data_IF_860700163838
#
_entry.id   IF_860700163838
#
_cell.length_a   1.000
_cell.length_b   1.000
_cell.length_c   1.000
_cell.angle_alpha   90.00
_cell.angle_beta   90.00
_cell.angle_gamma   90.00
#
_symmetry.space_group_name_H-M   'P 1'
#
loop_
_entity.id
_entity.type
_entity.pdbx_description
1 polymer ?
#
# COMPACT_ATOMS: atom_id res chain seq x y z
N UNK A 1 -10.04 -7.57 16.21
CA UNK A 1 -8.81 -6.91 16.75
C UNK A 1 -9.33 -4.92 16.63
N UNK A 2 -9.54 -4.05 17.15
CA UNK A 2 -10.07 -2.98 16.87
C UNK A 2 -8.81 -2.62 15.97
N UNK A 3 -9.04 -2.35 15.03
CA UNK A 3 -8.31 -1.12 14.32
C UNK A 3 -8.14 0.08 14.94
N UNK A 4 -7.01 0.83 15.47
CA UNK A 4 -6.70 1.59 16.44
C UNK A 4 -5.71 2.98 15.32
N UNK A 5 -6.74 3.96 15.23
CA UNK A 5 -5.69 5.13 14.22
C UNK A 5 -4.48 5.28 14.88
N UNK A 6 -3.39 5.25 14.54
CA UNK A 6 -1.95 6.07 14.59
C UNK A 6 -1.85 7.47 14.08
N UNK A 7 -2.69 7.60 12.60
CA UNK A 7 -2.82 9.00 12.80
C UNK A 7 -3.77 9.29 12.09
N UNK A 8 -5.19 10.47 11.87
CA UNK A 8 -5.91 10.84 11.09
C UNK A 8 -5.88 12.04 11.18
N UNK A 9 -6.40 12.52 10.08
CA UNK A 9 -6.72 13.74 9.50
C UNK A 9 -8.61 14.03 9.28
N UNK A 10 -8.95 15.25 10.03
CA UNK A 10 -10.03 15.53 10.20
C UNK A 10 -10.24 16.89 9.47
N UNK A 11 -10.90 16.91 8.01
CA UNK A 11 -11.40 17.76 6.89
C UNK A 11 -10.10 18.64 6.85
N UNK A 12 -8.86 18.44 6.81
CA UNK A 12 -7.66 19.07 6.89
C UNK A 12 -7.65 20.10 5.24
N UNK A 13 -7.14 21.53 5.65
CA UNK A 13 -7.00 22.23 4.85
C UNK A 13 -5.69 22.71 4.74
N UNK A 14 -4.98 23.09 3.89
CA UNK A 14 -3.38 23.74 4.01
C UNK A 14 -3.38 24.63 3.09
N UNK A 15 -2.91 26.00 3.58
CA UNK A 15 -3.08 27.19 2.47
C UNK A 15 -1.73 27.62 2.99
N UNK A 16 -1.05 28.05 1.85
CA UNK A 16 0.08 28.86 1.76
C UNK A 16 0.44 29.88 1.39
N UNK A 17 0.46 30.95 2.10
CA UNK A 17 0.36 32.96 1.73
C UNK A 17 -0.08 33.87 2.90
N UNK A 18 0.04 34.89 2.62
CA UNK A 18 -0.38 36.16 3.74
C UNK A 18 -1.87 35.79 3.95
N UNK A 19 -2.67 35.51 2.92
CA UNK A 19 -4.20 35.75 2.76
C UNK A 19 -5.31 34.55 3.05
N UNK A 20 -4.32 33.65 3.90
CA UNK A 20 -5.20 32.31 3.91
C UNK A 20 -6.61 32.43 4.45
N UNK A 21 -6.92 32.94 5.35
CA UNK A 21 -7.99 33.42 5.74
C UNK A 21 -9.41 33.68 4.28
N UNK A 22 -8.87 34.37 3.62
CA UNK A 22 -9.42 34.94 2.55
C UNK A 22 -9.86 33.68 1.64
N UNK A 23 -8.63 32.94 1.34
CA UNK A 23 -8.51 31.81 0.47
C UNK A 23 -9.53 30.79 0.78
N UNK A 24 -9.43 30.79 1.99
CA UNK A 24 -10.43 29.48 2.79
C UNK A 24 -11.94 30.19 2.75
N UNK A 25 -12.23 30.93 2.75
CA UNK A 25 -13.98 31.86 2.77
C UNK A 25 -14.12 31.36 0.83
N UNK A 26 -13.08 31.75 -0.01
CA UNK A 26 -13.18 31.37 -1.26
C UNK A 26 -13.22 29.72 -1.56
N UNK A 27 -12.72 29.27 -0.88
CA UNK A 27 -12.88 27.70 -1.23
C UNK A 27 -14.67 27.04 -0.45
N UNK A 28 -14.68 27.37 0.55
CA UNK A 28 -16.33 27.74 1.17
C UNK A 28 -17.03 28.27 0.03
N UNK A 29 -17.20 29.07 -0.65
CA UNK A 29 -17.91 29.52 -1.82
C UNK A 29 -17.77 28.62 -2.88
N UNK A 30 -16.64 27.51 -3.64
CA UNK A 30 -16.79 26.27 -4.27
C UNK A 30 -15.65 27.46 -5.16
N UNK A 31 -15.52 28.10 -5.02
CA UNK A 31 -13.38 28.81 -6.06
C UNK A 31 -12.81 27.78 -6.45
N UNK A 32 -12.59 27.85 -7.62
CA UNK A 32 -11.55 26.77 -8.22
C UNK A 32 -9.74 27.64 -7.33
N UNK A 33 -9.08 26.58 -7.22
CA UNK A 33 -7.57 26.51 -7.12
C UNK A 33 -6.98 27.97 -7.70
N UNK A 34 -7.07 27.97 -8.86
CA UNK A 34 -6.63 28.76 -9.78
C UNK A 34 -7.20 30.69 -9.32
N UNK A 35 -8.07 30.10 -9.67
CA UNK A 35 -9.06 31.86 -8.93
C UNK A 35 -8.28 31.93 -7.73
N UNK A 36 -8.48 31.02 -6.85
CA UNK A 36 -8.49 31.96 -5.35
C UNK A 36 -6.87 32.28 -5.21
N UNK A 37 -5.67 31.77 -6.36
CA UNK A 37 -4.21 32.41 -5.84
C UNK A 37 -4.04 33.33 -6.64
N UNK A 38 -4.89 33.22 -8.04
CA UNK A 38 -5.25 35.03 -8.53
C UNK A 38 -5.64 36.21 -7.76
N UNK A 39 -6.91 35.56 -6.87
CA UNK A 39 -7.62 37.07 -5.81
C UNK A 39 -6.68 37.32 -4.76
N UNK A 40 -5.95 36.08 -4.40
CA UNK A 40 -5.68 36.30 -2.94
C UNK A 40 -3.70 36.12 -3.24
N UNK A 41 -3.17 35.85 -4.07
CA UNK A 41 -1.65 35.48 -3.89
C UNK A 41 -1.57 33.94 -2.81
N UNK A 42 -2.58 33.21 -2.57
CA UNK A 42 -2.45 31.68 -1.35
C UNK A 42 -2.61 30.98 -2.33
N UNK A 43 -1.55 29.59 -2.01
CA UNK A 43 -1.70 28.21 -2.73
C UNK A 43 -2.69 27.72 -1.63
N UNK A 44 -3.62 27.23 -2.28
CA UNK A 44 -4.44 25.87 -1.84
C UNK A 44 -3.27 24.73 -1.96
N UNK A 45 -2.91 24.16 -1.08
CA UNK A 45 -2.18 22.76 -1.07
C UNK A 45 -3.13 21.72 -0.98
N UNK A 46 -3.73 21.90 -0.11
CA UNK A 46 -4.68 20.62 0.66
C UNK A 46 -5.93 21.20 1.03
N UNK A 47 -7.27 20.36 0.36
CA UNK A 47 -8.71 20.68 0.81
C UNK A 47 -9.22 19.83 0.85
N UNK A 48 -9.91 20.02 2.08
CA UNK A 48 -11.04 18.86 3.23
C UNK A 48 -10.43 17.49 2.83
N UNK A 49 -9.18 16.99 3.18
CA UNK A 49 -8.39 16.10 3.60
C UNK A 49 -9.13 15.69 4.63
N UNK A 50 -9.63 13.80 4.36
CA UNK A 50 -10.13 13.41 5.81
C UNK A 50 -9.25 12.01 5.22
N UNK A 51 -8.68 11.31 5.56
CA UNK A 51 -8.32 10.09 5.91
C UNK A 51 -7.59 9.67 7.08
N UNK A 52 -7.26 7.83 7.08
CA UNK A 52 -6.94 7.66 8.47
C UNK A 52 -5.51 7.00 8.11
N UNK A 53 -4.75 6.17 9.49
CA UNK A 53 -3.64 5.48 8.83
C UNK A 53 -3.63 4.53 10.60
N UNK A 54 -3.70 2.99 10.10
CA UNK A 54 -4.61 2.46 11.75
C UNK A 54 -2.74 1.76 11.60
N UNK A 55 -2.26 1.76 13.18
CA UNK A 55 -1.62 1.09 13.70
C UNK A 55 -0.82 -0.12 12.61
N UNK A 56 0.47 -0.51 12.66
CA UNK A 56 0.78 -0.78 11.52
C UNK A 56 0.78 -0.98 9.84
N UNK A 57 -0.20 -0.53 9.29
CA UNK A 57 -0.60 0.04 8.32
C UNK A 57 0.56 0.72 7.45
N UNK A 58 0.85 0.29 5.76
CA UNK A 58 1.69 1.74 5.02
C UNK A 58 0.33 1.91 4.27
N UNK A 59 0.60 3.41 4.50
CA UNK A 59 -0.36 4.15 3.47
C UNK A 59 0.45 5.02 2.60
N UNK A 60 0.06 4.98 1.40
CA UNK A 60 0.99 5.35 0.18
C UNK A 60 -0.06 6.76 -0.09
N UNK A 61 0.62 8.04 -0.40
CA UNK A 61 -0.31 8.83 -0.84
C UNK A 61 0.85 9.09 -2.42
N UNK A 62 -0.41 9.16 -3.27
CA UNK A 62 -0.67 9.25 -4.64
C UNK A 62 -0.71 10.61 -5.33
N UNK A 63 -0.36 10.81 -6.35
CA UNK A 63 -0.36 11.83 -7.52
C UNK A 63 0.14 12.74 -8.07
N UNK A 64 0.07 13.29 -9.13
CA UNK A 64 0.27 14.05 -10.14
C UNK A 64 1.50 15.11 -8.63
N UNK A 65 2.36 15.48 -10.15
CA UNK A 65 3.16 16.97 -9.23
C UNK A 65 2.38 17.92 -8.89
N UNK A 66 2.50 18.78 -7.63
CA UNK A 66 1.24 19.96 -6.92
C UNK A 66 0.39 19.23 -6.48
N UNK A 67 -0.24 18.33 -6.57
CA UNK A 67 -1.21 17.55 -5.91
C UNK A 67 -1.78 17.58 -4.10
N UNK A 68 -0.49 18.16 -3.57
CA UNK A 68 -0.85 18.24 -2.38
C UNK A 68 -0.20 17.29 -1.32
N UNK A 69 0.27 15.97 -1.30
CA UNK A 69 0.79 14.57 -1.25
C UNK A 69 2.36 15.40 0.15
N UNK A 70 3.08 15.92 -0.55
CA UNK A 70 4.17 16.18 0.41
C UNK A 70 3.61 17.22 1.71
N UNK A 71 2.76 17.95 1.11
CA UNK A 71 2.07 19.04 2.51
C UNK A 71 1.42 18.20 3.43
N UNK A 72 0.30 17.55 2.76
CA UNK A 72 -0.48 16.79 3.62
C UNK A 72 0.48 15.71 4.55
N UNK A 73 1.47 14.72 4.17
CA UNK A 73 2.42 14.30 4.96
C UNK A 73 2.98 15.38 5.88
N UNK A 74 3.34 16.20 5.81
CA UNK A 74 4.49 17.12 6.85
C UNK A 74 3.38 17.82 7.48
N UNK A 75 2.03 17.73 7.30
CA UNK A 75 1.46 17.94 8.70
C UNK A 75 1.33 17.13 9.75
N UNK A 76 1.76 15.87 9.38
CA UNK A 76 1.67 15.05 10.48
C UNK A 76 2.70 15.77 11.58
N UNK A 77 4.12 15.85 10.89
CA UNK A 77 4.99 16.47 12.33
C UNK A 77 4.90 17.83 12.37
N UNK A 78 3.98 18.38 11.93
CA UNK A 78 3.65 19.71 11.96
C UNK A 78 4.83 20.55 11.61
N UNK A 79 5.42 20.35 10.71
CA UNK A 79 6.02 21.20 9.40
C UNK A 79 5.65 21.85 8.94
N UNK A 80 4.49 21.48 8.51
CA UNK A 80 3.72 22.28 7.34
C UNK A 80 2.29 22.59 8.08
N UNK A 81 1.97 24.41 8.43
CA UNK A 81 0.44 24.37 9.68
C UNK A 81 -0.57 23.92 8.66
N UNK A 82 -1.58 23.25 9.67
CA UNK A 82 -2.55 23.37 9.49
C UNK A 82 -3.32 24.14 9.27
N UNK A 83 -4.74 24.80 8.20
CA UNK A 83 -4.81 25.86 7.59
C UNK A 83 -6.40 26.15 8.56
N UNK A 84 -6.99 24.93 8.86
CA UNK A 84 -8.02 24.69 8.99
C UNK A 84 -8.12 22.49 9.07
N UNK A 85 -9.04 22.21 10.49
CA UNK A 85 -9.29 21.05 10.32
C UNK A 85 -8.33 20.30 11.57
N UNK A 86 -8.35 19.59 11.63
CA UNK A 86 -7.25 18.52 12.82
C UNK A 86 -6.50 17.25 12.52
N UNK A 87 -5.02 16.72 12.86
CA UNK A 87 -4.52 15.60 12.50
C UNK A 87 -4.17 15.40 14.26
N UNK A 88 -4.64 13.99 14.19
CA UNK A 88 -4.54 13.16 14.98
C UNK A 88 -3.52 12.25 15.44
N UNK A 89 -2.48 12.41 16.06
CA UNK A 89 -1.63 11.57 16.27
C UNK A 89 -1.53 11.00 17.24
N UNK A 90 -1.45 9.47 17.24
CA UNK A 90 -1.54 8.36 18.29
C UNK A 90 -0.30 8.56 19.26
N UNK A 91 -0.08 9.11 20.78
CA UNK A 91 1.36 9.48 21.31
C UNK A 91 0.98 8.51 22.84
N UNK A 92 1.22 7.40 22.62
CA UNK A 92 1.22 6.23 23.84
C UNK A 92 -0.46 5.57 23.36
N UNK A 93 -1.01 6.08 25.14
CA UNK A 93 -2.54 5.82 24.80
C UNK A 93 -3.46 7.25 24.83
N UNK A 94 -2.68 8.05 24.45
CA UNK A 94 -3.31 9.48 24.14
C UNK A 94 -3.19 10.09 22.51
N UNK A 95 -4.12 10.52 22.13
CA UNK A 95 -4.19 11.32 20.83
C UNK A 95 -3.91 12.46 20.95
N UNK A 96 -2.92 13.31 20.31
CA UNK A 96 -2.29 14.91 20.06
C UNK A 96 -3.17 14.80 18.83
N UNK A 97 -3.65 16.50 19.01
CA UNK A 97 -3.94 17.05 17.66
C UNK A 97 -2.67 18.19 17.21
N UNK A 98 -1.90 17.72 16.81
CA UNK A 98 -0.77 18.28 16.23
C UNK A 98 -0.56 19.24 15.43
N UNK A 99 -2.11 19.88 15.05
CA UNK A 99 -2.28 21.48 14.65
C UNK A 99 -2.04 22.38 15.42
N UNK A 100 -2.96 22.11 16.95
CA UNK A 100 -3.41 22.78 17.58
C UNK A 100 -2.63 22.93 19.39
N UNK A 101 -1.70 21.62 19.19
CA UNK A 101 -1.14 21.73 20.23
C UNK A 101 -0.27 22.56 20.68
N UNK A 102 0.22 22.75 22.30
CA UNK A 102 1.64 23.22 22.59
C UNK A 102 3.08 22.73 21.45
N UNK A 103 3.98 23.72 21.85
CA UNK A 103 5.08 23.44 21.21
C UNK A 103 5.90 22.24 21.79
N UNK A 104 5.52 22.32 23.33
CA UNK A 104 6.53 21.40 23.95
C UNK A 104 6.03 19.91 23.31
N UNK A 105 4.95 19.73 23.43
CA UNK A 105 3.50 18.54 23.14
C UNK A 105 4.30 18.00 21.86
N UNK A 106 4.12 19.06 20.61
CA UNK A 106 4.66 19.14 19.53
C UNK A 106 6.28 18.31 19.53
N UNK A 107 7.04 19.45 20.06
CA UNK A 107 8.36 18.37 20.16
C UNK A 107 8.65 17.14 20.73
N UNK A 108 8.09 16.44 21.84
CA UNK A 108 8.08 15.42 22.43
C UNK A 108 7.21 14.35 21.08
N UNK A 109 6.60 14.88 20.67
CA UNK A 109 5.66 13.98 19.44
C UNK A 109 6.85 13.67 18.28
N UNK A 110 7.77 14.65 17.78
CA UNK A 110 8.53 14.67 16.70
C UNK A 110 9.55 13.95 17.36
N UNK A 111 10.52 14.21 18.98
CA UNK A 111 11.45 13.72 19.06
C UNK A 111 11.17 11.75 19.36
N UNK A 112 9.89 11.78 20.07
CA UNK A 112 9.86 10.00 20.30
C UNK A 112 9.15 9.15 19.44
N UNK A 113 8.08 10.02 18.83
CA UNK A 113 6.65 9.36 18.16
C UNK A 113 7.39 9.08 16.25
N UNK A 114 7.64 9.91 15.87
CA UNK A 114 8.11 10.39 14.56
C UNK A 114 9.29 10.70 14.15
N UNK A 115 9.56 9.73 12.66
CA UNK A 115 10.68 10.12 12.37
C UNK A 115 10.14 10.61 10.35
N UNK A 116 11.62 10.65 10.39
CA UNK A 116 10.93 11.58 8.93
C UNK A 116 12.28 11.47 8.03
N UNK A 117 11.99 10.81 6.63
CA UNK A 117 12.88 10.95 5.46
C UNK A 117 12.20 11.87 4.33
N UNK A 118 13.26 12.98 4.08
CA UNK A 118 12.86 14.01 3.13
C UNK A 118 13.56 13.55 1.86
N UNK A 119 12.27 14.29 1.13
CA UNK A 119 13.32 14.11 -0.27
C UNK A 119 14.56 14.87 -1.01
N UNK A 120 14.96 15.81 0.24
CA UNK A 120 16.00 16.17 -0.27
C UNK A 120 17.21 15.80 0.78
N UNK A 121 17.07 14.83 1.07
CA UNK A 121 17.95 13.82 2.33
C UNK A 121 18.02 14.92 3.37
N UNK A 122 18.11 16.21 3.17
CA UNK A 122 18.30 16.57 4.68
C UNK A 122 19.81 16.87 5.92
N UNK A 123 20.76 16.05 4.94
CA UNK A 123 21.75 15.76 5.56
C UNK A 123 22.55 16.78 6.47
N UNK A 124 23.37 16.54 7.56
CA UNK A 124 23.98 17.23 8.05
C UNK A 124 25.27 17.74 7.60
N UNK A 125 25.43 18.48 6.31
CA UNK A 125 27.06 18.26 5.86
C UNK A 125 28.30 19.00 6.70
N UNK A 126 28.54 19.30 7.61
CA UNK A 126 29.28 19.03 8.32
C UNK A 126 29.54 17.74 9.54
N UNK A 127 28.70 16.89 9.44
CA UNK A 127 28.56 15.38 9.98
C UNK A 127 29.07 14.34 8.93
N UNK A 128 29.51 13.32 9.88
CA UNK A 128 29.99 12.10 8.56
C UNK A 128 28.65 11.29 8.69
N UNK A 129 28.72 10.23 7.65
CA UNK A 129 27.73 9.05 7.81
C UNK A 129 27.27 8.76 9.09
N UNK A 130 28.06 8.17 10.14
CA UNK A 130 27.66 7.83 11.17
C UNK A 130 27.06 8.62 11.74
N UNK A 131 27.70 10.16 12.33
CA UNK A 131 27.19 11.09 12.97
C UNK A 131 25.92 12.01 12.24
N UNK A 132 25.66 11.52 11.46
CA UNK A 132 24.03 11.78 10.67
C UNK A 132 22.78 10.59 10.71
N UNK A 133 23.68 9.35 11.09
CA UNK A 133 22.24 8.27 11.11
C UNK A 133 22.54 7.81 13.03
N UNK A 134 23.62 8.73 14.09
CA UNK A 134 23.24 9.01 15.09
C UNK A 134 22.91 10.38 15.45
N UNK A 135 22.67 11.11 14.73
CA UNK A 135 21.98 12.23 15.48
C UNK A 135 20.86 12.18 16.16
N UNK A 136 19.51 11.76 15.47
CA UNK A 136 18.33 11.33 16.12
C UNK A 136 18.22 10.78 17.63
N UNK A 137 19.46 9.58 17.98
CA UNK A 137 19.32 9.34 18.66
C UNK A 137 20.96 9.92 20.28
N UNK A 138 21.54 10.74 19.90
CA UNK A 138 21.96 11.58 20.33
C UNK A 138 20.94 13.25 20.75
N UNK A 139 19.83 13.58 20.15
CA UNK A 139 19.06 14.27 20.68
C UNK A 139 18.41 13.46 21.38
N UNK A 140 18.13 11.99 21.85
CA UNK A 140 17.15 11.85 23.14
C UNK A 140 18.24 10.98 24.19
N UNK A 141 19.33 11.32 23.95
CA UNK A 141 20.39 11.26 24.81
C UNK A 141 20.53 9.74 25.01
N UNK A 142 20.52 8.94 23.86
CA UNK A 142 20.95 7.51 24.14
C UNK A 142 22.82 7.17 24.59
N UNK A 143 22.47 5.85 25.48
CA UNK A 143 24.17 5.98 25.62
C UNK A 143 24.48 5.28 24.58
N UNK A 144 25.67 5.71 24.31
CA UNK A 144 26.90 5.68 23.67
C UNK A 144 27.27 4.17 23.06
N UNK A 145 27.15 3.36 24.25
CA UNK A 145 27.60 1.72 23.18
C UNK A 145 26.17 1.57 22.65
N UNK A 146 24.81 1.72 22.97
CA UNK A 146 23.78 1.29 22.28
C UNK A 146 23.55 2.19 20.85
N UNK A 147 23.80 3.20 20.88
CA UNK A 147 23.82 4.59 19.94
C UNK A 147 24.85 4.15 19.24
N UNK A 148 26.25 3.58 18.84
CA UNK A 148 27.21 2.88 18.09
C UNK A 148 26.72 1.61 17.67
N UNK A 149 25.98 0.94 18.21
CA UNK A 149 25.39 -0.43 18.09
C UNK A 149 24.40 -0.18 16.97
N UNK A 150 23.42 0.66 17.07
CA UNK A 150 22.47 0.87 16.43
C UNK A 150 22.69 1.59 15.33
N UNK A 151 23.77 2.53 15.27
CA UNK A 151 24.07 3.37 14.02
C UNK A 151 24.62 2.25 13.00
N UNK A 152 25.55 1.39 13.70
CA UNK A 152 26.32 0.57 12.71
C UNK A 152 25.24 -0.52 11.85
N UNK A 153 24.11 -0.86 12.66
CA UNK A 153 23.34 -1.91 12.37
C UNK A 153 22.28 -1.20 11.04
N UNK A 154 22.13 -0.04 11.09
CA UNK A 154 21.59 0.79 10.42
C UNK A 154 22.49 0.90 9.05
N UNK A 155 23.70 1.70 9.04
CA UNK A 155 24.81 1.84 8.14
C UNK A 155 24.96 0.39 7.27
N UNK A 156 24.93 -0.59 7.84
CA UNK A 156 25.02 -1.86 7.87
C UNK A 156 23.69 -2.08 6.56
N UNK A 157 22.57 -2.39 6.73
CA UNK A 157 21.17 -2.60 6.07
C UNK A 157 21.10 -1.58 4.97
N UNK A 158 21.73 -0.39 4.90
CA UNK A 158 21.96 0.64 4.00
C UNK A 158 23.08 0.20 3.43
N UNK A 159 23.69 -1.15 3.52
CA UNK A 159 25.32 -1.19 2.49
C UNK A 159 26.25 0.35 2.33
N UNK A 160 26.40 0.95 3.60
CA UNK A 160 27.22 2.29 3.38
C UNK A 160 28.66 1.88 4.59
N UNK A 161 28.73 0.63 4.80
CA UNK A 161 29.84 0.31 6.06
C UNK A 161 31.27 0.95 5.87
N UNK A 162 31.63 0.83 4.60
CA UNK A 162 32.94 1.43 3.79
C UNK A 162 33.19 2.87 3.70
N UNK A 163 31.96 3.66 4.02
CA UNK A 163 31.88 5.21 3.84
C UNK A 163 31.09 5.70 5.28
N UNK A 164 31.30 4.95 6.52
CA UNK A 164 30.56 5.48 7.53
C UNK A 164 31.19 6.54 7.83
N UNK A 165 32.61 7.11 7.58
CA UNK A 165 33.05 7.83 8.02
C UNK A 165 33.33 9.46 6.94
N UNK A 166 32.84 8.77 6.08
CA UNK A 166 32.76 10.15 5.05
C UNK A 166 31.35 11.18 5.15
N UNK A 167 31.65 12.29 4.41
CA UNK A 167 31.14 13.38 4.73
C UNK A 167 29.96 13.52 3.57
N UNK A 168 28.84 14.26 3.53
CA UNK A 168 27.46 13.75 2.48
C UNK A 168 28.13 14.64 1.10
N UNK A 169 29.09 15.22 1.48
CA UNK A 169 29.48 16.02 -0.22
C UNK A 169 30.75 14.74 -1.19
N UNK A 170 31.14 14.47 -0.40
CA UNK A 170 31.91 12.62 -1.16
C UNK A 170 30.72 11.76 -1.44
N UNK A 171 29.49 11.80 -1.43
CA UNK A 171 28.54 10.61 -1.78
C UNK A 171 27.88 11.09 -3.07
N UNK A 172 27.54 10.49 -3.64
CA UNK A 172 26.45 10.06 -4.82
C UNK A 172 24.98 10.49 -4.08
N UNK A 173 24.36 11.18 -4.68
CA UNK A 173 22.60 11.70 -4.40
C UNK A 173 22.33 10.35 -3.78
N UNK A 174 22.30 9.10 -4.61
CA UNK A 174 21.27 7.62 -4.15
C UNK A 174 22.28 7.21 -2.52
N UNK A 175 23.29 7.76 -2.87
CA UNK A 175 24.30 7.28 -1.18
C UNK A 175 23.66 8.49 -0.04
N UNK A 176 23.52 9.28 -0.48
CA UNK A 176 23.04 10.47 0.37
C UNK A 176 21.48 10.55 0.66
N UNK A 177 20.53 9.59 -0.27
CA UNK A 177 19.14 9.65 0.44
C UNK A 177 19.57 8.29 1.05
N UNK A 178 20.45 6.64 0.96
CA UNK A 178 20.51 5.69 1.81
C UNK A 178 20.85 6.42 2.91
N UNK A 179 21.82 6.96 3.80
CA UNK A 179 21.62 7.54 4.58
C UNK A 179 21.10 7.90 5.23
N UNK A 180 19.68 9.13 4.89
CA UNK A 180 18.74 10.16 4.80
C UNK A 180 17.36 8.71 5.65
N UNK A 181 17.84 7.40 5.08
CA UNK A 181 16.71 6.11 5.14
C UNK A 181 17.83 5.87 7.00
N UNK A 182 18.54 5.41 6.70
CA UNK A 182 19.26 4.86 7.76
C UNK A 182 18.92 5.46 9.05
N UNK A 183 19.15 7.01 8.94
CA UNK A 183 19.05 8.04 9.89
C UNK A 183 17.19 7.99 10.81
N UNK A 184 16.78 7.36 9.46
CA UNK A 184 15.49 7.70 10.11
C UNK A 184 15.01 6.31 10.91
N UNK A 185 15.19 5.07 9.95
CA UNK A 185 15.55 3.73 11.15
C UNK A 185 15.97 3.63 11.89
N UNK A 186 17.66 4.35 12.18
CA UNK A 186 18.02 4.36 13.72
C UNK A 186 16.86 5.10 15.40
N UNK A 187 16.07 5.51 14.73
CA UNK A 187 15.81 6.28 15.74
C UNK A 187 14.30 5.66 16.46
N UNK A 188 14.36 4.15 15.70
CA UNK A 188 12.81 3.23 16.40
C UNK A 188 11.88 3.48 16.54
N UNK A 189 11.07 5.15 15.66
CA UNK A 189 10.12 5.89 15.78
C UNK A 189 8.91 4.67 15.27
N UNK A 190 7.97 4.93 15.85
CA UNK A 190 6.71 4.21 16.01
C UNK A 190 5.96 4.46 14.30
N UNK A 191 6.09 6.36 14.11
CA UNK A 191 5.67 6.32 12.80
C UNK A 191 7.03 7.36 12.19
N UNK A 192 6.80 6.21 10.53
CA UNK A 192 7.57 6.97 9.66
C UNK A 192 6.86 7.48 8.63
N UNK A 193 7.39 8.84 8.49
CA UNK A 193 7.14 9.45 7.49
C UNK A 193 8.22 9.65 6.04
N UNK A 194 7.31 9.14 5.01
CA UNK A 194 8.75 9.09 3.86
C UNK A 194 8.41 10.09 2.73
N UNK A 195 9.23 11.25 2.47
CA UNK A 195 8.81 11.95 1.63
C UNK A 195 9.49 11.85 0.45
N UNK A 196 9.18 10.76 -0.78
CA UNK A 196 9.76 10.44 -2.20
C UNK A 196 11.13 9.24 -1.76
N UNK A 197 11.30 8.54 -0.82
CA UNK A 197 12.24 8.22 0.06
C UNK A 197 13.20 7.47 -1.20
N UNK A 198 12.95 6.77 -2.46
CA UNK A 198 13.42 5.83 -3.15
C UNK A 198 13.78 6.62 -4.74
N UNK A 199 13.39 7.80 -4.74
CA UNK A 199 13.39 8.65 -5.96
C UNK A 199 14.61 8.71 -6.98
N UNK A 200 16.03 8.99 -6.13
CA UNK A 200 17.13 9.15 -6.10
C UNK A 200 18.23 7.23 -6.21
N UNK A 201 17.17 6.49 -6.20
CA UNK A 201 18.56 5.03 -6.34
C UNK A 201 18.24 4.39 -7.74
N UNK A 202 19.15 3.74 -7.58
CA UNK A 202 18.87 2.86 -8.91
C UNK A 202 18.21 1.73 -9.15
N UNK A 203 17.78 0.73 -9.55
CA UNK A 203 16.44 -0.17 -9.55
C UNK A 203 16.52 -1.07 -8.48
N UNK A 204 17.92 -1.44 -8.54
CA UNK A 204 18.03 -2.99 -7.69
C UNK A 204 18.32 -2.78 -6.28
N UNK A 205 19.06 -1.24 -5.60
CA UNK A 205 19.05 -1.04 -4.59
C UNK A 205 17.51 -0.79 -4.31
N UNK A 206 16.85 0.05 -5.01
CA UNK A 206 15.25 0.44 -4.55
C UNK A 206 14.54 -0.74 -4.26
N UNK A 207 14.60 -1.59 -4.92
CA UNK A 207 13.73 -3.25 -4.79
C UNK A 207 14.44 -3.60 -3.51
N UNK A 208 15.49 -3.83 -2.93
CA UNK A 208 16.43 -4.16 -1.84
C UNK A 208 15.45 -3.41 -0.62
N UNK A 209 15.64 -2.40 -0.64
CA UNK A 209 15.19 -1.17 0.36
C UNK A 209 13.84 -0.96 0.57
N UNK A 210 13.20 -1.10 -0.43
CA UNK A 210 11.82 -1.78 -0.33
C UNK A 210 11.37 -2.86 0.17
N UNK A 211 11.92 -4.38 -0.29
CA UNK A 211 11.53 -5.37 0.81
C UNK A 211 11.95 -5.27 1.76
N UNK A 212 13.46 -4.56 2.18
CA UNK A 212 13.77 -4.26 3.68
C UNK A 212 12.57 -3.58 4.45
N UNK A 213 12.01 -2.34 3.91
CA UNK A 213 11.14 -1.75 4.61
C UNK A 213 9.64 -2.62 4.83
N UNK A 214 9.52 -3.17 4.12
CA UNK A 214 8.00 -4.13 3.85
C UNK A 214 8.49 -5.62 5.43
N UNK A 215 9.78 -5.47 5.03
CA UNK A 215 10.10 -6.97 6.45
C UNK A 215 10.42 -5.50 7.54
N UNK A 216 10.72 -4.62 7.63
CA UNK A 216 10.58 -4.30 9.37
C UNK A 216 9.45 -3.52 9.54
N UNK A 217 8.55 -3.09 8.74
CA UNK A 217 7.53 -2.94 9.60
C UNK A 217 6.13 -4.38 9.43
N UNK A 218 6.49 -5.51 8.92
CA UNK A 218 5.90 -6.99 9.48
C UNK A 218 6.25 -7.32 10.90
N UNK A 219 7.88 -6.86 11.23
CA UNK A 219 8.20 -7.48 12.01
C UNK A 219 8.06 -6.54 13.22
N UNK A 220 8.19 -5.33 13.11
CA UNK A 220 8.03 -4.34 14.29
C UNK A 220 6.58 -3.41 14.50
N UNK A 221 5.55 -3.72 13.11
CA UNK A 221 4.43 -3.64 12.83
C UNK A 221 4.51 -1.78 12.87
N UNK A 222 6.02 -1.25 12.57
CA UNK A 222 5.54 0.13 12.13
C UNK A 222 4.86 0.82 11.53
N UNK A 223 3.99 2.38 11.67
CA UNK A 223 2.90 2.63 11.23
C UNK A 223 3.95 3.48 9.86
N UNK A 224 3.05 3.66 8.60
CA UNK A 224 4.44 4.50 7.69
C UNK A 224 3.56 5.38 6.66
N UNK A 225 3.67 6.39 6.20
CA UNK A 225 2.94 7.46 5.65
C UNK A 225 4.20 7.49 4.55
N UNK A 226 3.87 7.40 3.35
CA UNK A 226 4.77 7.43 2.18
C UNK A 226 4.28 8.52 0.87
N UNK A 227 4.68 8.92 0.59
CA UNK A 227 5.05 9.70 -0.76
C UNK A 227 5.39 9.12 -1.79
N UNK A 228 4.47 8.60 -2.91
CA UNK A 228 5.35 7.85 -3.66
C UNK A 228 4.64 8.84 -5.68
N UNK A 229 4.83 8.66 -6.47
CA UNK A 229 4.53 9.22 -7.74
C UNK A 229 4.61 8.09 -8.53
N UNK A 230 5.31 6.63 -8.11
CA UNK A 230 4.98 5.13 -8.76
C UNK A 230 4.63 4.27 -8.18
N UNK A 231 3.41 4.30 -9.37
CA UNK A 231 2.25 3.22 -9.06
C UNK A 231 2.52 1.84 -8.42
N UNK A 232 3.48 1.26 -8.90
CA UNK A 232 4.25 -0.29 -9.01
C UNK A 232 5.05 -0.43 -7.45
N UNK A 233 5.57 0.97 -6.87
CA UNK A 233 5.66 1.02 -5.37
C UNK A 233 4.86 1.01 -5.08
N UNK A 234 3.95 1.76 -5.31
CA UNK A 234 2.58 2.16 -4.04
C UNK A 234 2.19 0.76 -3.88
N UNK A 235 1.98 0.01 -4.59
CA UNK A 235 1.03 -1.46 -5.14
C UNK A 235 1.98 -2.26 -4.48
N UNK A 236 3.34 -2.36 -4.40
CA UNK A 236 4.08 -3.30 -3.75
C UNK A 236 4.14 -3.24 -2.34
N UNK A 237 3.86 -1.99 -2.07
CA UNK A 237 4.85 -1.26 -0.62
C UNK A 237 3.52 -0.99 0.44
N UNK A 238 2.09 -0.42 -0.09
CA UNK A 238 0.89 0.25 0.33
C UNK A 238 0.07 -0.69 0.99
N UNK A 239 -0.23 -1.20 1.98
CA UNK A 239 -1.47 -1.75 2.64
C UNK A 239 -3.26 -0.66 2.36
N UNK A 240 -2.83 0.66 2.14
CA UNK A 240 -3.68 1.66 1.45
C UNK A 240 -3.20 2.46 0.67
N UNK A 241 -3.74 3.22 -0.45
CA UNK A 241 -3.54 3.91 -1.22
C UNK A 241 -4.30 5.28 -0.83
N UNK A 242 -4.18 6.41 -0.86
CA UNK A 242 -4.76 7.41 -1.03
C UNK A 242 -4.27 8.56 -1.99
N UNK A 243 -5.41 8.50 -3.45
CA UNK A 243 -4.94 9.31 -4.67
C UNK A 243 -5.57 10.77 -4.45
N UNK A 244 -4.26 11.64 -4.53
CA UNK A 244 -5.11 13.20 -4.82
C UNK A 244 -4.34 13.67 -5.76
N UNK A 245 -5.49 14.84 -6.24
CA UNK A 245 -5.63 15.49 -7.14
C UNK A 245 -5.90 17.07 -6.66
N UNK A 246 -5.17 17.83 -7.23
CA UNK A 246 -5.30 19.30 -6.90
C UNK A 246 -5.83 19.85 -5.38
N UNK A 247 -5.03 19.09 -4.27
CA UNK A 247 -4.89 19.33 -3.21
C UNK A 247 -6.48 18.20 -2.41
N UNK A 248 -6.94 17.38 -3.17
CA UNK A 248 -8.25 16.87 -2.46
C UNK A 248 -7.93 15.22 -2.75
N UNK A 249 -8.32 14.56 -1.66
CA UNK A 249 -8.30 13.00 -1.41
C UNK A 249 -9.18 12.16 -2.15
N UNK A 250 -9.18 11.98 -3.65
CA UNK A 250 -9.92 11.60 -4.42
C UNK A 250 -10.51 10.17 -4.39
N UNK A 251 -9.42 9.20 -4.54
CA UNK A 251 -10.05 8.00 -3.56
C UNK A 251 -9.42 7.22 -2.39
N UNK A 252 -9.52 6.70 -1.61
CA UNK A 252 -8.99 6.12 -0.29
C UNK A 252 -8.91 4.33 -0.07
N UNK A 253 -8.48 3.84 -0.93
CA UNK A 253 -9.16 2.03 -0.62
C UNK A 253 -7.22 1.27 -0.41
N UNK A 254 -7.92 -0.15 -0.43
CA UNK A 254 -6.85 -1.16 -0.57
C UNK A 254 -6.27 -1.01 -2.00
N UNK A 255 -5.00 -1.48 -2.05
CA UNK A 255 -4.45 -1.33 -3.70
C UNK A 255 -5.44 -2.09 -5.04
N UNK A 256 -6.30 -3.09 -4.82
CA UNK A 256 -7.04 -4.22 -5.05
C UNK A 256 -7.95 -3.52 -5.93
N UNK A 257 -8.69 -2.73 -4.64
CA UNK A 257 -9.97 -1.69 -4.63
C UNK A 257 -9.47 -0.42 -5.88
N UNK A 258 -8.71 -0.23 -5.57
CA UNK A 258 -8.31 1.15 -6.87
C UNK A 258 -8.57 0.86 -7.98
N UNK A 259 -7.70 -0.56 -8.48
CA UNK A 259 -7.42 -1.07 -9.43
C UNK A 259 -9.08 -1.55 -10.25
N UNK A 260 -9.44 -2.22 -9.47
CA UNK A 260 -11.22 -3.36 -9.84
C UNK A 260 -12.22 -2.05 -9.77
N UNK A 261 -12.05 -0.70 -9.07
CA UNK A 261 -13.17 -0.14 -9.17
C UNK A 261 -12.66 1.69 -8.90
N UNK A 262 -12.00 2.24 -10.15
CA UNK A 262 -11.61 3.62 -10.25
C UNK A 262 -13.15 4.24 -9.76
N UNK A 263 -12.51 5.40 -9.07
CA UNK A 263 -13.52 6.03 -8.50
C UNK A 263 -14.30 7.18 -10.09
N UNK A 264 -13.26 7.73 -10.30
CA UNK A 264 -13.42 8.79 -11.51
C UNK A 264 -12.28 8.36 -12.87
N UNK A 265 -12.49 9.27 -13.76
CA UNK A 265 -11.27 8.95 -15.32
C UNK A 265 -10.08 9.25 -14.47
N UNK A 266 -9.98 10.16 -13.97
CA UNK A 266 -8.66 10.37 -13.38
C UNK A 266 -8.10 9.07 -13.05
N UNK A 267 -8.52 8.75 -11.83
CA UNK A 267 -7.84 7.12 -10.93
C UNK A 267 -8.16 6.09 -12.38
N UNK A 268 -9.39 6.13 -13.32
CA UNK A 268 -8.93 4.97 -14.00
C UNK A 268 -7.62 5.45 -14.90
N UNK A 269 -7.34 6.76 -15.77
CA UNK A 269 -6.19 6.99 -16.79
C UNK A 269 -5.17 6.60 -16.09
N UNK A 270 -4.93 6.91 -14.33
CA UNK A 270 -3.58 6.75 -13.10
C UNK A 270 -3.36 5.02 -13.24
N UNK A 271 -4.37 4.31 -13.18
CA UNK A 271 -4.03 3.03 -12.93
C UNK A 271 -3.82 2.37 -14.38
N UNK A 272 -4.31 2.76 -15.49
CA UNK A 272 -4.03 2.10 -16.97
C UNK A 272 -2.84 1.72 -17.41
N UNK A 273 -1.93 2.21 -17.13
CA UNK A 273 -0.35 1.39 -17.37
C UNK A 273 -0.13 0.25 -16.84
N UNK A 274 -1.32 0.04 -15.08
CA UNK A 274 -0.47 -0.89 -14.52
C UNK A 274 -0.81 -2.63 -14.78
N UNK A 275 0.10 -3.40 -14.42
CA UNK A 275 0.15 -4.92 -14.64
C UNK A 275 -1.20 -5.71 -13.81
N UNK A 276 -2.03 -5.83 -13.81
CA UNK A 276 -2.89 -6.39 -12.44
C UNK A 276 -2.58 -7.68 -11.98
N UNK A 277 -1.44 -8.87 -13.20
CA UNK A 277 -0.73 -9.62 -11.86
C UNK A 277 -0.09 -9.26 -11.05
N UNK A 278 0.52 -8.06 -10.83
CA UNK A 278 1.31 -7.89 -9.82
C UNK A 278 0.42 -7.68 -8.36
N UNK A 279 -0.75 -7.23 -8.21
CA UNK A 279 -1.34 -7.02 -7.18
C UNK A 279 -2.72 -7.67 -6.92
N UNK A 280 -3.41 -8.20 -8.16
CA UNK A 280 -4.51 -8.89 -7.83
C UNK A 280 -3.97 -10.07 -7.17
N UNK A 281 -5.45 -10.50 -6.09
CA UNK A 281 -4.83 -11.63 -5.29
C UNK A 281 -6.18 -12.67 -5.77
N UNK A 282 -6.06 -13.86 -5.57
CA UNK A 282 -6.83 -15.07 -5.31
C UNK A 282 -7.83 -14.94 -5.15
N UNK A 283 -7.96 -14.36 -4.18
CA UNK A 283 -9.48 -13.90 -2.85
C UNK A 283 -10.51 -12.38 -3.57
N UNK A 284 -9.64 -11.45 -4.44
CA UNK A 284 -10.01 -10.71 -4.65
C UNK A 284 -10.86 -10.94 -6.29
N UNK A 285 -10.62 -12.28 -6.70
CA UNK A 285 -10.90 -12.63 -8.07
C UNK A 285 -11.99 -14.01 -8.25
N UNK A 286 -11.26 -14.51 -7.08
CA UNK A 286 -12.10 -16.32 -6.84
C UNK A 286 -13.88 -16.08 -7.11
N UNK A 287 -14.02 -16.96 -7.88
CA UNK A 287 -15.77 -17.26 -7.81
C UNK A 287 -16.20 -18.29 -6.04
N UNK A 288 -16.52 -17.37 -5.32
CA UNK A 288 -17.05 -17.80 -4.03
C UNK A 288 -17.79 -19.20 -4.08
N UNK A 289 -16.93 -20.02 -2.89
CA UNK A 289 -17.73 -21.55 -2.86
C UNK A 289 -19.38 -21.55 -2.99
N UNK A 290 -20.19 -19.97 -2.56
CA UNK A 290 -21.69 -20.38 -2.49
C UNK A 290 -21.99 -20.27 -3.58
N UNK A 291 -21.31 -19.49 -4.84
CA UNK A 291 -21.53 -19.61 -6.39
C UNK A 291 -21.36 -20.88 -7.56
N UNK A 292 -20.62 -21.76 -6.32
CA UNK A 292 -20.56 -22.91 -6.91
C UNK A 292 -21.47 -23.57 -7.69
N UNK A 293 -21.66 -24.23 -8.29
CA UNK A 293 -22.58 -25.19 -8.95
C UNK A 293 -22.91 -26.54 -8.25
N UNK A 294 -23.75 -26.80 -7.55
CA UNK A 294 -24.13 -28.27 -6.64
C UNK A 294 -24.56 -29.30 -7.49
N UNK A 295 -24.27 -30.28 -7.99
CA UNK A 295 -24.99 -30.88 -8.71
C UNK A 295 -26.56 -31.95 -8.08
N UNK A 296 -27.29 -31.75 -8.88
CA UNK A 296 -28.61 -32.05 -8.44
C UNK A 296 -28.20 -33.88 -7.91
N UNK A 297 -28.82 -33.89 -6.89
CA UNK A 297 -29.17 -35.15 -6.26
C UNK A 297 -27.63 -36.09 -5.69
N UNK A 298 -26.63 -35.30 -6.06
CA UNK A 298 -25.72 -35.24 -5.10
C UNK A 298 -24.80 -34.28 -4.46
N UNK A 299 -23.55 -34.90 -3.32
CA UNK A 299 -23.07 -34.35 -2.89
C UNK A 299 -21.90 -33.42 -2.76
N UNK A 300 -21.64 -33.50 -4.69
CA UNK A 300 -20.82 -32.99 -5.37
C UNK A 300 -21.03 -31.52 -5.75
N UNK A 301 -20.04 -30.77 -5.39
CA UNK A 301 -19.75 -29.32 -6.26
C UNK A 301 -18.67 -29.33 -7.08
N UNK A 302 -19.32 -28.25 -7.74
CA UNK A 302 -17.94 -28.17 -9.33
C UNK A 302 -17.24 -27.23 -9.28
N UNK A 303 -15.93 -27.37 -9.17
CA UNK A 303 -14.95 -26.34 -9.22
C UNK A 303 -14.46 -25.89 -10.30
N UNK A 304 -14.45 -26.31 -11.79
CA UNK A 304 -14.79 -25.81 -12.72
C UNK A 304 -16.17 -26.24 -13.58
N UNK A 305 -16.25 -24.68 -14.96
CA UNK A 305 -17.31 -24.45 -15.18
C UNK A 305 -17.86 -25.95 -16.06
N UNK A 306 -16.65 -26.49 -16.81
CA UNK A 306 -17.18 -27.88 -17.27
C UNK A 306 -17.48 -29.01 -16.59
N UNK A 307 -17.47 -29.06 -15.59
CA UNK A 307 -17.82 -30.01 -14.54
C UNK A 307 -16.75 -31.47 -14.12
N UNK A 308 -15.83 -31.18 -14.75
CA UNK A 308 -14.65 -31.67 -15.13
C UNK A 308 -13.87 -32.02 -13.61
N UNK A 309 -13.74 -31.31 -12.69
CA UNK A 309 -12.98 -31.17 -11.47
C UNK A 309 -14.30 -31.03 -10.66
N UNK A 310 -14.33 -31.18 -9.72
CA UNK A 310 -15.27 -31.37 -8.27
C UNK A 310 -14.76 -32.56 -6.99
N UNK A 311 -15.47 -31.92 -6.09
CA UNK A 311 -15.55 -32.23 -4.68
C UNK A 311 -16.71 -32.37 -3.88
N UNK A 312 -16.31 -33.10 -2.85
CA UNK A 312 -17.34 -32.88 -1.56
C UNK A 312 -17.28 -32.14 -0.74
N UNK A 313 -17.83 -31.67 0.48
CA UNK A 313 -17.42 -30.70 1.68
C UNK A 313 -17.64 -31.88 2.84
N UNK A 314 -17.06 -31.52 3.60
CA UNK A 314 -17.59 -32.32 4.52
C UNK A 314 -18.42 -30.80 5.58
N UNK A 315 -18.84 -31.78 6.70
CA UNK A 315 -19.30 -30.70 7.88
C UNK A 315 -18.58 -29.53 8.12
N UNK A 316 -17.51 -29.01 8.29
CA UNK A 316 -16.67 -28.14 8.19
C UNK A 316 -16.69 -26.79 7.14
N UNK A 317 -17.12 -27.91 6.07
CA UNK A 317 -16.59 -26.87 4.24
C UNK A 317 -15.35 -26.93 3.77
N UNK A 318 -14.36 -28.23 4.34
CA UNK A 318 -14.01 -28.45 3.85
C UNK A 318 -13.44 -29.73 2.40
N UNK A 319 -12.51 -29.17 1.45
CA UNK A 319 -13.10 -30.42 0.55
C UNK A 319 -12.50 -31.62 0.47
N UNK A 320 -12.98 -32.75 0.30
CA UNK A 320 -12.93 -34.30 0.30
C UNK A 320 -13.22 -34.61 -1.26
N UNK A 321 -12.80 -36.03 -1.45
CA UNK A 321 -13.04 -36.64 -2.10
C UNK A 321 -13.11 -35.70 -3.67
N UNK A 322 -12.09 -35.42 -3.91
CA UNK A 322 -11.97 -34.79 -5.30
C UNK A 322 -12.05 -35.92 -6.54
N UNK A 323 -12.48 -35.72 -7.67
CA UNK A 323 -12.68 -35.83 -8.89
C UNK A 323 -12.28 -35.36 -9.79
N UNK A 324 -11.33 -35.60 -10.82
CA UNK A 324 -10.77 -34.97 -11.88
C UNK A 324 -10.61 -36.00 -12.92
N UNK A 325 -11.51 -35.51 -14.31
CA UNK A 325 -12.07 -35.77 -15.51
C UNK A 325 -12.71 -37.87 -15.37
N UNK A 326 -13.43 -38.26 -13.96
CA UNK A 326 -13.95 -38.85 -14.04
C UNK A 326 -12.69 -39.81 -12.83
N UNK A 327 -11.66 -39.04 -12.47
CA UNK A 327 -10.74 -40.26 -11.85
C UNK A 327 -10.93 -39.64 -10.64
N UNK A 328 -10.35 -40.53 -9.15
CA UNK A 328 -9.76 -39.97 -7.76
C UNK A 328 -8.45 -39.00 -8.01
N UNK A 329 -8.64 -37.66 -7.28
CA UNK A 329 -7.92 -37.09 -7.40
C UNK A 329 -7.18 -36.58 -5.75
N UNK A 330 -6.23 -35.95 -5.97
CA UNK A 330 -5.73 -35.38 -4.67
C UNK A 330 -5.59 -33.87 -4.58
N UNK A 331 -5.54 -32.71 -3.35
CA UNK A 331 -5.28 -31.49 -3.60
C UNK A 331 -3.79 -31.34 -2.76
N UNK A 332 -3.24 -30.49 -3.53
CA UNK A 332 -1.68 -30.00 -3.38
C UNK A 332 -1.35 -28.75 -3.27
N UNK A 333 -0.89 -28.03 -1.90
CA UNK A 333 -0.98 -26.96 -2.19
C UNK A 333 0.34 -25.87 -2.60
N UNK A 334 0.02 -25.09 -3.79
CA UNK A 334 0.89 -24.22 -4.03
C UNK A 334 2.85 -23.65 -3.15
N UNK A 335 3.80 -23.88 -3.97
CA UNK A 335 4.33 -23.27 -3.60
C UNK A 335 5.45 -22.97 -4.66
N UNK A 336 6.37 -22.40 -4.36
CA UNK A 336 6.93 -21.72 -5.75
C UNK A 336 8.09 -23.08 -5.93
N UNK A 337 8.60 -23.88 -5.30
CA UNK A 337 9.29 -24.84 -5.90
C UNK A 337 8.75 -26.08 -6.39
N UNK A 338 7.20 -26.20 -6.51
CA UNK A 338 6.50 -27.00 -6.84
C UNK A 338 6.40 -27.55 -8.46
N UNK A 339 6.67 -28.66 -9.13
CA UNK A 339 6.45 -28.99 -9.98
C UNK A 339 4.83 -28.96 -11.34
N UNK A 340 4.15 -27.90 -11.11
CA UNK A 340 3.41 -27.90 -11.93
C UNK A 340 3.14 -28.63 -13.44
N UNK A 341 4.35 -28.83 -13.95
CA UNK A 341 4.15 -29.40 -15.06
C UNK A 341 4.01 -31.49 -14.73
N UNK A 342 4.61 -31.57 -13.93
CA UNK A 342 4.15 -33.06 -13.32
C UNK A 342 2.75 -33.05 -12.73
N UNK A 343 2.37 -31.96 -12.05
CA UNK A 343 1.32 -32.04 -11.52
C UNK A 343 0.12 -31.95 -12.62
N UNK A 344 0.37 -31.53 -13.83
CA UNK A 344 -0.60 -31.59 -14.67
C UNK A 344 -1.16 -32.69 -15.02
N UNK A 345 -0.30 -34.00 -14.85
CA UNK A 345 -0.79 -35.24 -15.85
C UNK A 345 -1.48 -35.89 -14.96
N UNK A 346 -1.15 -35.83 -13.85
CA UNK A 346 -2.24 -36.43 -12.49
C UNK A 346 -3.50 -35.88 -12.04
N UNK A 347 -4.01 -36.35 -12.03
CA UNK A 347 -5.42 -36.19 -11.18
C UNK A 347 -5.71 -35.06 -10.02
N UNK A 348 -4.88 -33.93 -10.15
CA UNK A 348 -3.80 -33.22 -9.22
C UNK A 348 -5.10 -31.73 -9.26
N UNK A 349 -5.30 -31.20 -7.92
CA UNK A 349 -5.80 -29.89 -8.08
C UNK A 349 -5.30 -28.93 -6.90
N UNK A 350 -4.86 -28.13 -7.54
CA UNK A 350 -3.94 -27.02 -6.84
C UNK A 350 -4.38 -25.71 -5.79
N UNK A 351 -3.91 -25.82 -4.59
CA UNK A 351 -4.52 -25.32 -3.51
C UNK A 351 -3.79 -24.14 -3.29
N UNK A 352 -4.66 -22.99 -2.73
CA UNK A 352 -3.97 -21.91 -2.55
C UNK A 352 -4.81 -21.10 -1.01
N UNK A 353 -4.12 -19.72 -0.92
CA UNK A 353 -5.36 -19.16 -0.31
C UNK A 353 -5.53 -17.97 -0.57
N UNK A 354 -6.34 -17.10 0.08
CA UNK A 354 -7.01 -15.76 -0.69
C UNK A 354 -6.48 -14.95 -0.86
N UNK A 355 -4.76 -14.95 -0.79
CA UNK A 355 -3.37 -14.29 -0.79
C UNK A 355 -2.76 -14.91 -1.74
N UNK A 356 -3.08 -15.90 -2.13
CA UNK A 356 -2.30 -16.65 -3.45
C UNK A 356 -2.27 -15.69 -4.43
N UNK A 357 -0.92 -14.70 -5.24
CA UNK A 357 -0.83 -13.96 -6.27
C UNK A 357 -2.12 -14.72 -7.57
N UNK A 358 -2.12 -13.64 -8.41
CA UNK A 358 -3.24 -13.58 -9.62
C UNK A 358 -1.82 -14.18 -10.34
N UNK A 359 -0.44 -13.93 -10.53
CA UNK A 359 0.19 -14.43 -11.62
C UNK A 359 0.78 -16.08 -11.08
N UNK A 360 0.23 -16.34 -9.51
CA UNK A 360 0.79 -17.64 -9.47
C UNK A 360 -0.71 -18.33 -9.89
N UNK A 361 -1.91 -18.21 -9.59
CA UNK A 361 -3.17 -18.72 -10.24
C UNK A 361 -2.77 -18.79 -12.20
N UNK A 362 -2.51 -17.50 -12.66
CA UNK A 362 -2.42 -17.83 -14.23
C UNK A 362 -1.22 -19.33 -14.05
N UNK A 363 -0.16 -19.16 -13.85
CA UNK A 363 0.85 -20.30 -14.07
C UNK A 363 -0.25 -21.04 -13.55
N UNK A 364 -0.74 -21.72 -12.24
CA UNK A 364 -1.30 -23.30 -12.21
C UNK A 364 -2.41 -23.48 -13.21
N UNK A 365 -3.18 -22.56 -14.17
CA UNK A 365 -4.14 -22.91 -14.67
C UNK A 365 -3.28 -22.75 -16.47
N UNK A 366 -1.86 -21.79 -16.80
CA UNK A 366 -1.46 -22.25 -17.90
C UNK A 366 -0.99 -24.26 -17.92
N UNK A 367 -0.60 -24.42 -17.07
CA UNK A 367 0.38 -25.46 -16.96
C UNK A 367 -0.68 -26.85 -16.67
N UNK A 368 -1.81 -26.29 -15.65
CA UNK A 368 -2.39 -27.98 -15.17
C UNK A 368 -3.95 -27.77 -15.92
N UNK A 369 -4.21 -26.63 -17.06
CA UNK A 369 -5.86 -26.74 -17.39
C UNK A 369 -6.68 -26.57 -16.22
N UNK A 370 -6.51 -26.29 -14.92
CA UNK A 370 -7.44 -26.63 -13.97
C UNK A 370 -7.16 -25.26 -13.34
N UNK A 371 -8.80 -24.83 -12.24
CA UNK A 371 -8.51 -23.92 -11.41
C UNK A 371 -7.98 -24.21 -10.57
N UNK A 372 -6.80 -22.54 -10.11
CA UNK A 372 -6.77 -22.68 -8.62
C UNK A 372 -7.67 -22.60 -7.10
N UNK A 373 -8.10 -23.85 -6.45
CA UNK A 373 -8.73 -23.90 -5.15
C UNK A 373 -8.60 -22.73 -4.31
N UNK A 374 -9.02 -22.62 -3.65
CA UNK A 374 -8.59 -21.40 -2.51
C UNK A 374 -9.34 -21.72 -1.39
N UNK A 375 -8.39 -21.88 0.27
CA UNK A 375 -9.03 -22.33 0.60
C UNK A 375 -8.74 -21.14 2.06
N UNK A 376 -9.74 -21.44 3.47
CA UNK A 376 -9.42 -20.74 4.47
C UNK A 376 -8.08 -21.43 5.30
N UNK A 377 -7.46 -20.34 6.33
CA UNK A 377 -6.49 -20.98 7.36
C UNK A 377 -7.38 -22.11 8.40
N UNK A 378 -8.45 -22.54 8.04
CA UNK A 378 -9.03 -23.57 8.62
C UNK A 378 -9.08 -24.63 7.52
N UNK A 379 -8.71 -24.52 6.75
CA UNK A 379 -9.06 -25.49 5.55
C UNK A 379 -10.72 -25.43 4.76
N UNK A 380 -11.65 -24.83 5.11
CA UNK A 380 -12.29 -24.50 4.18
C UNK A 380 -12.64 -24.17 2.90
N UNK A 381 -13.52 -24.08 2.24
CA UNK A 381 -13.63 -23.89 0.40
C UNK A 381 -13.66 -22.45 0.63
N UNK A 382 -12.55 -21.74 -0.07
CA UNK A 382 -13.34 -20.35 -0.13
C UNK A 382 -13.27 -19.84 -1.24
N UNK A 383 -13.32 -20.53 -2.35
CA UNK A 383 -13.46 -20.04 -3.76
C UNK A 383 -12.97 -20.97 -4.71
N UNK A 384 -12.66 -20.51 -6.00
CA UNK A 384 -11.79 -21.11 -7.09
C UNK A 384 -11.55 -19.58 -8.07
N UNK A 385 -10.66 -19.97 -8.59
CA UNK A 385 -10.05 -18.94 -9.74
C UNK A 385 -9.60 -19.87 -11.00
N UNK A 386 -10.77 -19.23 -11.88
CA UNK A 386 -10.23 -20.10 -13.00
C UNK A 386 -10.50 -19.67 -14.20
N UNK A 387 -10.64 -19.65 -15.70
CA UNK A 387 -10.03 -18.98 -16.86
C UNK A 387 -11.20 -17.87 -16.67
N UNK A 388 -12.31 -17.63 -16.77
CA UNK A 388 -13.02 -16.58 -16.62
C UNK A 388 -12.81 -15.71 -15.52
N UNK A 389 -12.55 -15.83 -14.05
CA UNK A 389 -12.11 -15.20 -13.05
C UNK A 389 -10.48 -14.52 -13.85
N UNK A 390 -9.85 -15.27 -13.88
CA UNK A 390 -8.57 -14.62 -14.59
C UNK A 390 -8.60 -13.75 -15.82
N UNK A 391 -9.80 -14.12 -16.62
CA UNK A 391 -9.77 -12.71 -17.86
C UNK A 391 -10.54 -11.30 -16.98
N UNK A 392 -11.72 -11.53 -16.08
CA UNK A 392 -12.30 -10.41 -15.40
C UNK A 392 -10.96 -9.55 -14.77
N UNK A 393 -10.21 -10.19 -14.18
CA UNK A 393 -9.05 -9.12 -13.85
C UNK A 393 -8.51 -8.43 -14.64
N UNK A 394 -7.68 -9.74 -15.67
CA UNK A 394 -6.61 -8.83 -16.18
C UNK A 394 -7.72 -7.18 -17.58
N UNK A 395 -8.70 -8.05 -17.92
CA UNK A 395 -9.97 -6.82 -17.85
C UNK A 395 -10.10 -5.81 -17.02
N UNK A 396 -10.18 -6.16 -16.00
CA UNK A 396 -9.95 -4.94 -14.96
C UNK A 396 -11.83 -5.03 -14.55
N UNK A 397 -12.39 -5.93 -14.83
CA UNK A 397 -13.93 -6.13 -14.57
C UNK A 397 -14.67 -6.49 -13.94
N UNK A 398 -15.23 -5.51 -12.77
CA UNK A 398 -16.10 -5.93 -11.73
C UNK A 398 -17.24 -6.89 -12.39
N UNK A 399 -17.99 -7.44 -10.65
CA UNK A 399 -19.20 -8.14 -11.54
C UNK A 399 -20.70 -7.51 -11.57
N UNK A 400 -20.34 -5.66 -11.10
CA UNK A 400 -21.64 -5.08 -11.00
C UNK A 400 -21.49 -4.32 -12.60
N UNK A 401 -20.39 -4.49 -13.31
CA UNK A 401 -20.92 -4.27 -15.17
C UNK A 401 -21.34 -5.28 -15.92
N UNK A 402 -21.87 -6.14 -15.35
CA UNK A 402 -22.78 -7.22 -16.03
C UNK A 402 -24.33 -6.58 -16.44
N UNK A 403 -24.63 -5.83 -15.99
CA UNK A 403 -26.00 -5.00 -16.08
C UNK A 403 -26.05 -4.09 -17.49
N UNK A 404 -25.35 -3.84 -18.04
CA UNK A 404 -25.61 -2.90 -19.24
C UNK A 404 -25.27 -3.33 -21.08
N UNK A 405 -25.40 -5.07 -20.90
CA UNK A 405 -25.51 -5.89 -22.46
C UNK A 405 -25.97 -5.93 -22.70
N UNK A 406 -27.73 -5.70 -22.03
CA UNK A 406 -28.98 -6.01 -23.57
C UNK A 406 -29.61 -5.12 -23.64
N UNK A 407 -29.37 -4.02 -24.65
CA UNK A 407 -30.32 -3.04 -25.22
C UNK A 407 -30.88 -3.74 -26.59
N UNK A 408 -32.00 -3.78 -26.94
CA UNK A 408 -31.71 -4.68 -28.16
C UNK A 408 -31.44 -3.27 -29.34
N UNK A 409 -30.85 -4.36 -30.20
CA UNK A 409 -30.53 -3.02 -31.46
C UNK A 409 -31.99 -3.17 -32.24
N UNK A 410 -32.43 -1.60 -32.42
CA UNK A 410 -33.59 -0.83 -33.03
C UNK A 410 -32.89 -0.36 -34.49
N UNK A 411 -33.15 -1.36 -35.26
CA UNK A 411 -32.90 -0.88 -36.79
C UNK A 411 -33.51 0.28 -37.12
N UNK A 412 -32.67 1.05 -37.35
CA UNK A 412 -33.62 2.54 -38.41
C UNK A 412 -33.36 1.77 -39.90
N UNK A 413 -34.88 2.17 -40.62
CA UNK A 413 -34.90 2.37 -41.91
C UNK A 413 -34.37 3.66 -42.36
#
# INVERSE_FOLDING_TARGET
>A
MTNVNAVRFESVDVVFGQRAGEAIALMDQGEGRDSILEKTGSLVAVHDASLFVNEGEILVLMGLSGSGKSSLLRCVNGLNKVSRGRVMVKAGEKEVDVASCAEDVLREVRRNRISMVFQQFALMPWLTVRDNVGFGLDIRGTPKAERDRLVQEKIDLVRLGQFAEKFPHELSGGMQQRVGLARSFATEAEILLMDEPFSALDPLIREHLQDELIELQRNLKKTIIFVSHDLDEALKIGTRIAIMEAGRVVQFAVPEEIILNPVNDYVRQFVASMNPLTVLKGGTLMRPADDLVREPGSSFIQLDRAGRCRCQLDSAGRPNNLMVNGRPGQFVQYSTELDLAAAADDAVMITGSDRTPMRAAVTVRQLTKRPLVLLGDDGALLGVVGEHELYRGMLRQTEAAKVNVSGPNKAVV
#
